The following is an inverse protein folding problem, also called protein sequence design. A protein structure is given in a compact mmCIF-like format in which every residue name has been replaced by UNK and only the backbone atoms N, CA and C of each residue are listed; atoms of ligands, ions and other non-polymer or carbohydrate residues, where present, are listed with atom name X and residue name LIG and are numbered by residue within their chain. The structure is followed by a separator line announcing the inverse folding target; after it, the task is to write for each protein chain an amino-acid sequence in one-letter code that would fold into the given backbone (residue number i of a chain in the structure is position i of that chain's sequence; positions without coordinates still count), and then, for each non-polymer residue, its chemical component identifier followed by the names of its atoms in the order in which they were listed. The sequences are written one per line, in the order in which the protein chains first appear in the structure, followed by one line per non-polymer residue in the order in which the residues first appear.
data_IF_489572163965
#
_entry.id   IF_489572163965
#
_cell.length_a   1.000
_cell.length_b   1.000
_cell.length_c   1.000
_cell.angle_alpha   90.00
_cell.angle_beta   90.00
_cell.angle_gamma   90.00
#
_symmetry.space_group_name_H-M   'P 1'
#
loop_
_entity.id
_entity.type
_entity.pdbx_description
1 polymer ?
#
# COMPACT_ATOMS: atom_id res chain seq x y z
N UNK A 1 15.62 -2.30 -17.22
CA UNK A 1 15.82 -3.25 -16.07
C UNK A 1 16.47 -4.03 -16.82
N UNK A 2 17.77 -4.54 -16.14
CA UNK A 2 18.46 -6.30 -16.32
C UNK A 2 17.00 -6.93 -16.39
N UNK A 3 16.44 -7.48 -16.66
CA UNK A 3 15.23 -8.70 -15.97
C UNK A 3 15.60 -9.25 -14.72
N UNK A 4 14.78 -9.19 -13.51
CA UNK A 4 15.07 -9.46 -12.42
C UNK A 4 15.38 -11.28 -12.55
N UNK A 5 16.18 -11.23 -12.40
CA UNK A 5 16.76 -12.81 -12.53
C UNK A 5 16.97 -13.52 -11.04
N UNK A 6 15.77 -14.16 -10.91
CA UNK A 6 15.52 -15.02 -9.84
C UNK A 6 15.12 -16.15 -10.23
N UNK A 7 15.69 -17.38 -9.64
CA UNK A 7 15.35 -19.20 -9.53
C UNK A 7 13.96 -19.57 -9.45
N UNK A 8 12.94 -18.16 -8.99
CA UNK A 8 11.63 -18.53 -8.55
C UNK A 8 12.03 -18.67 -7.32
N UNK A 9 12.92 -19.33 -6.51
CA UNK A 9 12.49 -19.53 -4.83
C UNK A 9 12.29 -18.27 -4.02
N UNK A 10 11.70 -18.07 -2.80
CA UNK A 10 11.51 -17.18 -2.25
C UNK A 10 12.91 -16.83 -1.47
N UNK A 11 13.98 -17.37 -1.30
CA UNK A 11 15.09 -17.11 -0.92
C UNK A 11 15.71 -15.68 -2.06
N UNK A 12 15.61 -16.54 -3.35
CA UNK A 12 16.62 -15.52 -4.63
C UNK A 12 15.54 -14.22 -4.64
N UNK A 13 14.35 -14.96 -5.04
CA UNK A 13 13.71 -13.34 -5.52
C UNK A 13 13.23 -12.53 -4.26
N UNK A 14 13.16 -13.03 -3.16
CA UNK A 14 12.83 -12.43 -1.91
C UNK A 14 13.50 -12.41 -0.55
N UNK A 15 14.95 -12.62 -0.60
CA UNK A 15 15.44 -12.93 0.16
C UNK A 15 15.51 -12.32 1.69
N UNK A 16 14.85 -11.09 1.47
CA UNK A 16 14.78 -10.34 2.78
C UNK A 16 13.50 -10.83 3.91
N UNK A 17 12.90 -11.68 3.24
CA UNK A 17 11.57 -12.53 3.84
C UNK A 17 12.00 -13.82 4.40
N UNK A 18 12.93 -14.26 4.19
CA UNK A 18 14.24 -15.07 4.71
C UNK A 18 14.65 -14.93 5.55
N UNK A 19 15.24 -14.16 5.52
CA UNK A 19 15.95 -13.26 6.40
C UNK A 19 15.60 -12.78 7.52
N UNK A 20 14.36 -11.86 7.17
CA UNK A 20 13.68 -11.68 8.44
C UNK A 20 12.90 -12.54 9.46
N UNK A 21 11.91 -13.66 8.78
CA UNK A 21 11.82 -15.09 9.56
C UNK A 21 13.28 -15.89 10.07
N UNK A 22 14.16 -15.71 9.61
CA UNK A 22 15.47 -16.41 10.55
C UNK A 22 15.84 -15.60 11.85
N UNK A 23 15.68 -14.41 11.30
CA UNK A 23 16.11 -12.87 12.53
C UNK A 23 15.26 -13.23 14.08
N UNK A 24 14.05 -13.31 13.30
CA UNK A 24 12.83 -13.12 14.32
C UNK A 24 13.01 -14.22 15.54
N UNK A 25 13.26 -15.81 14.49
CA UNK A 25 13.61 -17.05 15.12
C UNK A 25 14.76 -17.34 16.18
N UNK A 26 15.83 -16.72 16.23
CA UNK A 26 16.83 -16.77 16.96
C UNK A 26 16.44 -16.45 18.65
N UNK A 27 16.65 -17.25 19.74
CA UNK A 27 16.27 -17.14 20.98
C UNK A 27 16.60 -15.95 21.61
N UNK A 28 17.69 -14.90 20.74
CA UNK A 28 17.69 -14.04 21.90
C UNK A 28 17.24 -12.38 21.34
N UNK A 29 16.57 -12.82 19.65
CA UNK A 29 16.21 -12.05 19.45
C UNK A 29 14.53 -12.05 19.73
N UNK A 30 13.97 -13.40 20.05
CA UNK A 30 12.51 -13.76 20.95
C UNK A 30 12.60 -13.13 22.46
N UNK A 31 14.11 -12.93 23.07
CA UNK A 31 14.38 -12.85 24.67
C UNK A 31 14.28 -11.47 24.49
N UNK A 32 14.45 -11.14 23.35
CA UNK A 32 14.93 -9.18 23.45
C UNK A 32 13.52 -8.47 22.96
N UNK A 33 12.96 -9.29 22.38
CA UNK A 33 11.45 -9.03 22.08
C UNK A 33 10.61 -9.16 23.33
N UNK A 34 10.97 -9.96 23.96
CA UNK A 34 9.51 -10.53 25.30
C UNK A 34 8.58 -11.87 24.43
N UNK A 35 9.28 -12.42 23.21
CA UNK A 35 8.75 -13.24 22.57
C UNK A 35 8.71 -14.52 23.41
N UNK A 36 7.71 -15.81 23.67
CA UNK A 36 7.55 -16.70 24.07
C UNK A 36 8.41 -17.44 23.09
N UNK A 37 9.51 -18.50 24.05
CA UNK A 37 10.48 -19.31 22.96
C UNK A 37 9.95 -20.72 21.95
N UNK A 38 8.12 -20.90 22.33
CA UNK A 38 7.71 -21.69 22.07
C UNK A 38 6.90 -21.47 20.63
N UNK A 39 7.19 -20.01 20.44
CA UNK A 39 6.17 -19.53 19.26
C UNK A 39 7.08 -19.09 18.41
N UNK A 40 6.95 -20.20 17.18
CA UNK A 40 7.84 -19.51 15.91
C UNK A 40 6.98 -17.97 14.81
N UNK A 41 7.60 -17.30 14.15
CA UNK A 41 7.38 -16.24 13.84
C UNK A 41 7.41 -16.90 12.52
N UNK A 42 6.27 -16.57 11.74
CA UNK A 42 6.08 -16.89 10.17
C UNK A 42 5.48 -15.57 10.07
N UNK A 43 6.14 -14.92 8.54
CA UNK A 43 5.25 -14.19 7.54
C UNK A 43 3.94 -14.11 7.48
N UNK A 44 3.77 -15.27 7.23
CA UNK A 44 1.93 -15.79 6.52
C UNK A 44 1.76 -16.87 7.41
N UNK A 45 0.72 -16.80 8.20
CA UNK A 45 0.11 -18.16 8.92
C UNK A 45 -1.31 -18.49 7.37
N UNK A 46 -0.88 -19.55 6.69
CA UNK A 46 -1.62 -20.49 6.08
C UNK A 46 -2.91 -20.59 6.32
N UNK A 47 -3.00 -21.51 7.11
CA UNK A 47 -4.28 -21.67 8.17
C UNK A 47 -5.48 -20.67 8.43
N UNK A 48 -4.71 -19.70 9.03
CA UNK A 48 -5.47 -18.61 9.14
C UNK A 48 -6.55 -18.07 7.92
N UNK A 49 -5.07 -17.64 6.80
CA UNK A 49 -5.76 -17.14 5.70
C UNK A 49 -6.68 -17.98 4.76
N UNK A 50 -6.45 -19.07 5.06
CA UNK A 50 -7.40 -20.43 4.40
C UNK A 50 -9.16 -20.37 5.11
N UNK A 51 -9.04 -20.00 6.43
CA UNK A 51 -10.26 -19.97 6.86
C UNK A 51 -10.71 -18.42 6.49
N UNK A 52 -10.00 -17.38 6.19
CA UNK A 52 -10.53 -16.47 5.82
C UNK A 52 -11.25 -16.13 4.83
N UNK A 53 -10.68 -17.09 3.49
CA UNK A 53 -10.87 -17.15 1.99
C UNK A 53 -12.30 -18.03 1.95
N UNK A 54 -12.37 -19.13 2.80
CA UNK A 54 -13.59 -20.13 2.92
C UNK A 54 -14.60 -19.22 3.64
N UNK A 55 -14.82 -18.51 4.46
CA UNK A 55 -15.54 -17.67 4.38
C UNK A 55 -15.86 -16.37 3.76
N UNK A 56 -15.36 -16.45 2.54
CA UNK A 56 -15.56 -15.44 1.52
C UNK A 56 -15.35 -14.26 1.83
N UNK A 57 -14.43 -13.74 2.81
CA UNK A 57 -13.66 -12.54 3.21
C UNK A 57 -13.39 -12.11 1.99
N UNK A 58 -12.48 -11.81 1.12
CA UNK A 58 -11.59 -11.28 0.18
C UNK A 58 -12.74 -11.02 -1.15
N UNK A 59 -14.03 -11.24 -1.26
CA UNK A 59 -14.52 -10.52 -1.89
C UNK A 59 -15.82 -9.71 -1.66
N UNK A 60 -15.69 -9.39 0.13
CA UNK A 60 -16.76 -8.59 0.62
C UNK A 60 -16.48 -7.11 0.17
N UNK A 61 -17.36 -6.31 0.44
CA UNK A 61 -17.52 -5.09 -0.24
C UNK A 61 -16.47 -3.86 0.34
N UNK A 62 -15.52 -4.10 0.95
CA UNK A 62 -15.05 -3.70 2.41
C UNK A 62 -14.88 -2.04 1.86
N UNK A 63 -14.65 -1.66 0.54
CA UNK A 63 -14.31 -0.76 0.08
C UNK A 63 -15.17 0.46 0.57
N UNK A 64 -16.69 0.13 0.60
CA UNK A 64 -18.04 1.08 0.61
C UNK A 64 -17.59 1.61 2.41
N UNK A 65 -16.73 1.05 3.12
CA UNK A 65 -15.89 1.92 4.36
C UNK A 65 -15.61 3.28 4.20
N UNK A 66 -15.17 3.53 2.80
CA UNK A 66 -14.66 4.96 2.61
C UNK A 66 -15.39 5.70 2.39
N UNK A 67 -16.59 5.51 2.11
CA UNK A 67 -17.86 6.58 1.92
C UNK A 67 -18.18 7.33 3.61
N UNK A 68 -18.87 6.44 4.75
CA UNK A 68 -18.65 6.88 5.47
C UNK A 68 -16.80 7.73 6.43
N UNK A 69 -16.58 7.27 5.79
CA UNK A 69 -15.23 8.15 6.87
C UNK A 69 -14.71 9.75 5.92
N UNK A 70 -15.06 9.36 4.28
CA UNK A 70 -14.97 10.62 3.69
C UNK A 70 -16.26 11.57 4.13
N UNK A 71 -17.22 11.37 4.84
CA UNK A 71 -18.25 11.99 5.00
C UNK A 71 -18.36 12.40 6.00
N UNK A 72 -17.69 12.00 7.23
CA UNK A 72 -17.27 12.30 8.30
C UNK A 72 -16.04 13.13 8.14
N UNK A 73 -15.49 13.61 7.38
CA UNK A 73 -14.20 14.82 6.81
C UNK A 73 -12.96 13.94 7.15
N UNK A 74 -12.78 12.88 7.51
CA UNK A 74 -11.64 12.00 7.17
C UNK A 74 -11.02 12.13 5.69
N UNK A 75 -9.18 12.34 5.58
CA UNK A 75 -8.49 12.28 5.15
C UNK A 75 -8.27 10.98 4.61
N UNK A 76 -8.39 10.71 2.71
CA UNK A 76 -7.90 9.32 2.53
C UNK A 76 -6.90 9.53 1.50
N UNK A 77 -6.05 8.75 1.44
CA UNK A 77 -4.60 8.53 0.71
C UNK A 77 -4.73 6.99 0.33
N UNK A 78 -4.42 6.98 -1.32
CA UNK A 78 -4.05 5.71 -1.75
C UNK A 78 -2.62 6.38 -2.75
N UNK A 79 -1.91 5.71 -2.10
CA UNK A 79 -0.22 5.40 -2.97
C UNK A 79 -0.19 4.22 -3.50
N UNK A 80 0.17 4.07 -4.67
CA UNK A 80 0.30 2.50 -5.58
C UNK A 80 1.18 2.31 -6.45
N UNK A 81 2.03 1.13 -6.33
CA UNK A 81 2.39 1.09 -7.33
C UNK A 81 2.53 0.61 -9.04
N UNK A 82 2.61 1.39 -9.85
CA UNK A 82 2.42 0.71 -11.39
C UNK A 82 3.03 -0.35 -11.78
N UNK A 83 4.05 -0.86 -11.11
CA UNK A 83 4.47 -2.32 -11.41
C UNK A 83 3.49 -4.09 -10.74
N UNK A 84 3.12 -3.15 -9.77
CA UNK A 84 1.62 -4.23 -9.58
C UNK A 84 0.96 -5.27 -10.14
N UNK A 85 0.71 -6.56 -9.84
CA UNK A 85 0.62 -7.11 -10.54
C UNK A 85 -1.03 -7.85 -9.98
N UNK A 86 -0.55 -8.17 -8.61
CA UNK A 86 -1.48 -8.51 -7.25
C UNK A 86 -2.55 -7.58 -7.10
N UNK A 87 -2.37 -6.36 -6.96
CA UNK A 87 -3.28 -5.23 -6.51
C UNK A 87 -2.92 -4.03 -7.72
N UNK A 88 -3.76 -4.27 -9.11
CA UNK A 88 -2.95 -3.45 -9.86
C UNK A 88 -3.97 -2.18 -10.09
N UNK A 89 -3.14 -1.05 -10.35
CA UNK A 89 -3.60 0.03 -10.28
C UNK A 89 -5.02 0.58 -11.29
N UNK A 90 -5.23 0.28 -12.50
CA UNK A 90 -6.55 0.99 -13.03
C UNK A 90 -7.72 -0.20 -11.88
N UNK A 91 -7.94 -1.31 -11.11
CA UNK A 91 -8.77 -1.45 -10.88
C UNK A 91 -8.75 -0.77 -9.58
N UNK A 92 -7.75 -0.62 -8.79
CA UNK A 92 -7.88 0.27 -7.74
C UNK A 92 -8.51 1.47 -8.23
N UNK A 93 -7.77 2.68 -9.09
CA UNK A 93 -8.54 3.67 -9.66
C UNK A 93 -10.00 4.24 -9.76
N UNK A 94 -10.24 2.92 -10.51
CA UNK A 94 -11.31 2.67 -10.74
C UNK A 94 -12.76 2.27 -9.80
N UNK A 95 -12.29 1.72 -8.93
CA UNK A 95 -13.14 1.51 -7.87
C UNK A 95 -12.96 2.76 -6.64
N UNK A 96 -12.40 3.65 -6.72
CA UNK A 96 -12.05 4.64 -6.15
C UNK A 96 -12.63 6.02 -6.54
N UNK A 97 -13.24 6.19 -7.87
CA UNK A 97 -14.04 6.79 -8.60
C UNK A 97 -15.34 6.52 -8.53
N UNK A 98 -15.62 5.58 -8.04
CA UNK A 98 -17.23 4.75 -7.53
C UNK A 98 -17.32 4.89 -6.12
N UNK A 99 -16.83 5.59 -5.38
CA UNK A 99 -17.01 6.14 -3.61
C UNK A 99 -18.20 7.08 -3.82
N UNK A 100 -19.22 7.27 -3.21
CA UNK A 100 -20.44 7.88 -3.12
C UNK A 100 -19.51 8.90 -2.08
N UNK A 101 -18.90 9.65 -2.06
CA UNK A 101 -18.86 10.49 -1.19
C UNK A 101 -19.08 11.99 -1.74
N UNK A 102 -19.16 13.49 -0.64
CA UNK A 102 -19.01 14.60 -0.97
C UNK A 102 -17.82 14.87 -2.36
N UNK A 103 -16.45 14.44 -1.84
CA UNK A 103 -15.59 14.57 -2.75
C UNK A 103 -15.58 14.51 -4.10
N UNK A 104 -16.85 13.01 -4.98
CA UNK A 104 -16.68 11.92 -5.74
C UNK A 104 -16.87 12.79 -7.36
N UNK A 105 -17.40 13.80 -7.50
CA UNK A 105 -17.99 14.47 -8.69
C UNK A 105 -16.00 15.56 -8.73
N UNK A 106 -15.46 16.19 -8.14
CA UNK A 106 -14.26 16.36 -8.36
C UNK A 106 -13.44 15.53 -8.36
N UNK A 107 -13.37 14.36 -7.51
CA UNK A 107 -12.41 13.07 -7.69
C UNK A 107 -12.23 12.64 -9.37
N UNK A 108 -13.52 12.46 -9.46
CA UNK A 108 -13.52 11.81 -11.08
C UNK A 108 -13.10 13.35 -12.32
N UNK A 109 -13.37 14.71 -11.84
CA UNK A 109 -12.80 15.43 -12.83
C UNK A 109 -11.69 15.82 -12.65
N UNK A 110 -10.59 15.83 -11.37
CA UNK A 110 -9.35 15.96 -11.27
C UNK A 110 -8.40 15.31 -11.95
N UNK A 111 -7.64 16.16 -12.80
CA UNK A 111 -6.51 15.29 -13.22
C UNK A 111 -5.59 14.63 -12.71
N UNK A 112 -4.47 13.56 -13.58
CA UNK A 112 -3.81 13.07 -12.44
C UNK A 112 -2.33 13.92 -13.29
N UNK A 113 -1.74 14.56 -12.05
CA UNK A 113 -0.62 15.94 -12.49
C UNK A 113 0.29 14.52 -12.04
N UNK A 114 1.97 15.07 -12.84
CA UNK A 114 2.80 14.73 -12.37
C UNK A 114 3.27 15.33 -11.20
N UNK A 115 4.10 14.49 -10.89
CA UNK A 115 4.61 15.66 -9.04
C UNK A 115 5.97 15.56 -9.25
N UNK A 116 6.50 17.17 -9.42
CA UNK A 116 7.47 17.57 -10.06
C UNK A 116 8.59 17.05 -9.25
N UNK A 117 9.79 16.33 -10.12
CA UNK A 117 10.91 15.77 -9.50
C UNK A 117 10.46 14.33 -9.28
N UNK A 118 9.63 13.65 -9.10
CA UNK A 118 9.46 12.48 -8.38
C UNK A 118 8.61 11.65 -9.88
N UNK A 119 9.08 10.04 -10.26
CA UNK A 119 8.52 8.90 -11.14
C UNK A 119 7.29 9.07 -10.65
N UNK A 120 6.32 9.80 -10.71
CA UNK A 120 5.11 9.73 -10.03
C UNK A 120 3.74 10.97 -10.43
N UNK A 121 2.87 10.48 -10.76
CA UNK A 121 1.48 11.23 -10.87
C UNK A 121 0.66 10.96 -9.09
N UNK A 122 -0.30 12.33 -9.05
CA UNK A 122 -1.00 13.11 -8.13
C UNK A 122 -2.48 13.48 -8.89
N UNK A 123 -3.25 12.59 -7.90
CA UNK A 123 -4.85 13.62 -7.78
C UNK A 123 -5.09 13.97 -6.65
N UNK A 124 -5.26 15.07 -6.82
CA UNK A 124 -5.80 15.39 -5.44
C UNK A 124 -6.85 15.90 -5.47
N UNK A 125 -7.85 16.23 -4.63
CA UNK A 125 -9.26 17.00 -3.78
C UNK A 125 -9.48 17.61 -2.88
N UNK A 126 -9.79 18.63 -2.50
CA UNK A 126 -9.88 19.86 -1.63
C UNK A 126 -8.11 20.53 -1.59
N UNK A 127 -8.04 21.09 -0.16
CA UNK A 127 -6.74 21.96 0.17
C UNK A 127 -5.81 20.71 0.77
N UNK A 128 -4.46 21.43 0.75
CA UNK A 128 -3.10 21.13 1.55
C UNK A 128 -3.04 19.46 0.37
N UNK A 129 -2.58 18.63 1.05
CA UNK A 129 -2.37 16.89 0.34
C UNK A 129 -3.56 16.80 0.43
N UNK A 130 -4.78 17.20 0.38
CA UNK A 130 -6.07 16.58 -0.01
C UNK A 130 -7.08 16.03 1.04
N UNK A 131 -8.23 15.94 0.83
CA UNK A 131 -9.36 15.39 1.02
C UNK A 131 -9.72 13.73 0.78
N UNK A 132 -9.42 14.08 -0.53
CA UNK A 132 -9.18 12.62 -1.12
C UNK A 132 -8.17 12.24 -1.95
N UNK A 133 -6.78 11.85 -2.17
CA UNK A 133 -5.82 11.76 -2.62
C UNK A 133 -5.48 10.57 -3.12
N UNK A 134 -5.20 10.44 -4.65
CA UNK A 134 -4.48 9.06 -5.24
C UNK A 134 -2.88 9.37 -5.57
N UNK A 135 -2.24 8.56 -5.58
CA UNK A 135 -0.66 8.75 -6.11
C UNK A 135 -0.33 7.07 -6.79
N UNK A 136 0.06 7.57 -7.88
CA UNK A 136 0.61 6.19 -9.04
C UNK A 136 2.20 6.50 -8.99
N UNK A 137 2.86 5.36 -8.28
CA UNK A 137 4.30 5.62 -8.30
C UNK A 137 4.85 4.76 -9.62
N UNK A 138 5.40 5.19 -10.29
CA UNK A 138 5.88 4.82 -11.76
C UNK A 138 7.24 3.35 -11.84
N UNK A 139 8.02 3.56 -10.79
CA UNK A 139 9.13 2.96 -10.01
C UNK A 139 8.72 1.51 -9.16
N UNK A 140 7.78 1.47 -8.75
CA UNK A 140 7.29 0.35 -7.54
C UNK A 140 6.45 -0.46 -8.35
N UNK A 141 6.43 -1.62 -7.70
CA UNK A 141 5.37 -2.68 -7.94
C UNK A 141 4.66 -3.19 -6.04
N UNK A 142 4.30 -4.12 -5.99
CA UNK A 142 3.53 -4.37 -4.61
C UNK A 142 4.00 -3.39 -3.37
N UNK A 143 5.26 -3.82 -2.96
CA UNK A 143 6.29 -3.46 -2.40
C UNK A 143 6.66 -2.31 -2.11
N UNK A 144 5.67 -1.19 -2.20
CA UNK A 144 5.86 0.20 -2.47
C UNK A 144 7.57 0.52 -1.80
N UNK A 145 7.20 0.89 -0.54
CA UNK A 145 8.34 0.98 0.44
C UNK A 145 9.76 0.54 0.32
N UNK A 146 9.84 -0.91 -0.34
CA UNK A 146 10.80 -1.62 -0.67
C UNK A 146 11.55 -1.15 -1.81
N UNK A 147 10.44 -0.81 -2.49
CA UNK A 147 11.05 -0.43 -4.69
C UNK A 147 11.32 1.06 -4.33
N UNK A 148 10.81 2.21 -3.42
CA UNK A 148 10.76 3.32 -3.64
C UNK A 148 10.63 4.04 -2.28
N UNK A 149 11.44 3.67 -1.03
CA UNK A 149 11.56 4.23 0.32
C UNK A 149 11.33 5.66 0.65
N UNK A 150 12.54 6.30 -0.46
CA UNK A 150 12.50 7.75 -0.60
C UNK A 150 11.29 8.71 -0.90
N UNK A 151 10.80 7.91 -2.12
CA UNK A 151 9.44 8.66 -2.24
C UNK A 151 8.32 8.12 -1.55
N UNK A 152 7.80 7.16 -1.00
CA UNK A 152 6.93 6.69 -0.27
C UNK A 152 7.38 7.64 1.10
N UNK A 153 8.79 8.44 1.56
CA UNK A 153 8.84 8.62 2.87
C UNK A 153 8.02 10.05 3.02
N UNK A 154 8.65 11.11 1.14
CA UNK A 154 7.85 12.16 0.92
C UNK A 154 6.28 12.11 0.97
N UNK A 155 5.64 11.13 0.19
CA UNK A 155 4.38 10.98 0.18
C UNK A 155 3.85 11.24 1.15
N UNK A 156 4.26 10.55 2.16
CA UNK A 156 3.83 10.26 3.88
C UNK A 156 3.88 11.42 4.69
N UNK A 157 5.11 11.86 4.45
CA UNK A 157 5.67 13.40 5.35
C UNK A 157 4.59 14.60 4.13
N UNK A 158 4.17 14.45 3.19
CA UNK A 158 3.41 16.10 2.83
C UNK A 158 1.87 15.28 3.11
N UNK A 159 1.72 13.97 3.25
CA UNK A 159 0.38 13.86 4.00
C UNK A 159 -0.07 14.32 4.86
N UNK A 160 0.92 14.01 6.33
CA UNK A 160 0.62 14.15 7.64
C UNK A 160 0.74 15.66 7.93
N UNK A 161 2.04 16.11 7.37
CA UNK A 161 2.25 17.63 7.30
C UNK A 161 1.19 18.37 6.37
N UNK A 162 0.25 18.04 5.63
CA UNK A 162 -0.53 19.07 5.18
C UNK A 162 -0.01 19.47 3.63
N UNK A 163 1.09 19.41 3.42
CA UNK A 163 1.53 20.03 2.34
C UNK A 163 1.29 19.76 1.11
N UNK A 164 0.81 20.44 0.41
CA UNK A 164 0.74 19.93 -1.36
C UNK A 164 1.56 19.26 -2.04
N UNK A 165 1.39 18.44 -2.70
CA UNK A 165 2.24 17.81 -3.86
C UNK A 165 2.47 18.34 -5.03
N UNK A 166 1.44 19.30 -5.56
CA UNK A 166 1.62 20.51 -6.91
C UNK A 166 1.05 21.76 -6.06
#
# INVERSE_FOLDING_TARGET
MPGLQCNGTTRDCMPQTVWATEFMNKPETKQTLGAKADINFTLVNRPVHEMFVAEGDPVQQAYLLYEPLLGAGYRLLHYIGKLDANCAWPGVLSMLRLIHSPYQREFIAAPDLPWTGENATVRVVGPGAGKFTYQLMGGAGHMVTMDQPELVKKIVGHWVDNIPYV
#
